data_IF_063338388822
#
_entry.id   IF_063338388822
#
_cell.length_a   1.000
_cell.length_b   1.000
_cell.length_c   1.000
_cell.angle_alpha   90.00
_cell.angle_beta   90.00
_cell.angle_gamma   90.00
#
_symmetry.space_group_name_H-M   'P 1'
#
loop_
_entity.id
_entity.type
_entity.pdbx_description
1 polymer ?
#
# COMPACT_ATOMS: atom_id res chain seq x y z
N UNK A 1 23.53 -41.39 10.34
CA UNK A 1 21.88 -41.00 10.70
C UNK A 1 21.88 -39.53 11.37
N UNK A 2 21.75 -39.13 10.50
CA UNK A 2 21.59 -36.94 10.76
C UNK A 2 20.16 -37.27 11.92
N UNK A 3 18.89 -37.81 11.48
CA UNK A 3 17.80 -38.33 12.31
C UNK A 3 18.10 -38.70 13.59
N UNK A 4 19.16 -39.64 13.96
CA UNK A 4 19.17 -39.94 15.09
C UNK A 4 20.21 -39.00 16.23
N UNK A 5 20.79 -38.09 15.90
CA UNK A 5 21.15 -37.33 16.54
C UNK A 5 20.21 -36.29 17.30
N UNK A 6 19.38 -36.03 16.94
CA UNK A 6 17.94 -35.24 17.29
C UNK A 6 18.59 -33.77 18.02
N UNK A 7 18.30 -33.66 19.30
CA UNK A 7 18.95 -32.41 20.10
C UNK A 7 20.40 -32.40 20.63
N UNK A 8 20.88 -33.71 20.29
CA UNK A 8 22.57 -34.05 20.89
C UNK A 8 23.38 -33.25 20.47
N UNK A 9 23.33 -32.40 18.88
CA UNK A 9 24.09 -31.75 18.57
C UNK A 9 23.52 -30.65 18.08
N UNK A 10 23.83 -29.42 18.43
CA UNK A 10 23.81 -28.06 17.40
C UNK A 10 22.83 -28.14 16.23
N UNK A 11 22.24 -27.44 15.78
CA UNK A 11 21.34 -28.00 14.77
C UNK A 11 22.46 -27.17 13.59
N UNK A 12 23.09 -26.21 13.47
CA UNK A 12 24.37 -26.06 12.49
C UNK A 12 25.43 -26.68 12.12
N UNK A 13 25.74 -27.71 13.25
CA UNK A 13 26.38 -29.23 12.82
C UNK A 13 26.13 -29.79 12.22
N UNK A 14 24.32 -30.20 12.93
CA UNK A 14 23.58 -31.36 11.63
C UNK A 14 23.43 -30.89 10.51
N UNK A 15 22.97 -29.39 10.51
CA UNK A 15 22.73 -28.32 8.66
C UNK A 15 23.78 -29.24 8.03
N UNK A 16 25.34 -28.48 8.12
CA UNK A 16 26.74 -28.78 7.51
C UNK A 16 26.57 -30.32 7.42
N UNK A 17 26.22 -31.21 8.23
CA UNK A 17 26.23 -32.91 7.57
C UNK A 17 25.85 -32.69 6.30
N UNK A 18 25.14 -32.13 6.02
CA UNK A 18 23.41 -32.51 5.05
C UNK A 18 23.42 -31.79 4.10
N UNK A 19 23.88 -29.98 4.12
CA UNK A 19 24.16 -29.17 2.89
C UNK A 19 25.63 -28.87 2.49
N UNK A 20 26.52 -29.32 3.91
CA UNK A 20 28.46 -29.04 3.49
C UNK A 20 27.99 -27.37 4.12
N UNK A 21 27.35 -26.73 4.33
CA UNK A 21 27.31 -25.49 5.15
C UNK A 21 26.56 -25.48 6.44
N UNK A 22 27.17 -24.42 7.19
CA UNK A 22 26.61 -23.96 8.53
C UNK A 22 25.69 -23.06 8.76
N UNK A 23 25.50 -22.13 7.19
CA UNK A 23 24.39 -21.08 7.10
C UNK A 23 23.20 -21.61 6.74
N UNK A 24 22.39 -21.11 7.32
CA UNK A 24 20.57 -20.99 5.77
C UNK A 24 21.41 -20.86 4.93
N UNK A 25 20.36 -21.62 3.82
CA UNK A 25 21.01 -20.93 2.47
C UNK A 25 19.18 -21.26 2.13
N UNK A 26 19.09 -19.63 1.45
CA UNK A 26 17.74 -19.84 0.65
C UNK A 26 17.47 -20.55 -0.91
N UNK A 27 18.85 -20.49 -1.37
CA UNK A 27 19.09 -20.69 -2.94
C UNK A 27 18.19 -22.44 -3.35
N UNK A 28 18.23 -23.53 -2.48
CA UNK A 28 17.48 -24.62 -2.80
C UNK A 28 16.17 -23.97 -2.56
N UNK A 29 15.68 -23.80 -2.26
CA UNK A 29 14.07 -23.06 -2.05
C UNK A 29 14.22 -22.44 -2.63
N UNK A 30 14.52 -21.36 -3.41
CA UNK A 30 14.28 -20.75 -4.83
C UNK A 30 14.27 -21.71 -6.37
N UNK A 31 15.54 -22.05 -6.15
CA UNK A 31 15.69 -23.24 -7.29
C UNK A 31 14.48 -24.01 -7.27
N UNK A 32 13.58 -24.89 -6.03
CA UNK A 32 12.16 -24.93 -6.19
C UNK A 32 11.14 -24.28 -7.27
N UNK A 33 11.13 -23.35 -6.54
CA UNK A 33 10.05 -22.46 -7.69
C UNK A 33 10.52 -21.92 -8.08
N UNK A 34 11.41 -21.97 -9.16
CA UNK A 34 11.78 -21.38 -10.12
C UNK A 34 10.85 -21.72 -11.15
N UNK A 35 10.66 -23.02 -11.70
CA UNK A 35 9.50 -22.95 -12.66
C UNK A 35 8.00 -22.23 -13.10
N UNK A 36 7.69 -22.67 -11.26
CA UNK A 36 6.68 -21.20 -11.20
C UNK A 36 6.57 -19.95 -11.57
N UNK A 37 7.76 -19.42 -10.73
CA UNK A 37 8.37 -17.86 -10.82
C UNK A 37 8.32 -17.20 -12.19
N UNK A 38 9.13 -18.40 -13.25
CA UNK A 38 8.93 -18.30 -14.43
C UNK A 38 7.75 -17.86 -15.09
N UNK A 39 6.86 -19.00 -14.55
CA UNK A 39 5.34 -18.96 -15.56
C UNK A 39 4.64 -17.42 -15.07
N UNK A 40 5.03 -17.45 -13.64
CA UNK A 40 4.51 -16.11 -12.99
C UNK A 40 4.53 -14.67 -13.85
N UNK A 41 6.06 -14.28 -14.00
CA UNK A 41 6.84 -13.52 -15.16
C UNK A 41 6.30 -13.67 -15.99
N UNK A 42 6.27 -14.78 -16.97
CA UNK A 42 5.13 -14.59 -18.09
C UNK A 42 3.87 -13.92 -18.19
N UNK A 43 2.87 -14.34 -17.30
CA UNK A 43 1.62 -14.20 -17.29
C UNK A 43 1.55 -12.70 -16.79
N UNK A 44 2.27 -12.10 -15.60
CA UNK A 44 2.15 -10.71 -15.00
C UNK A 44 2.97 -9.78 -16.01
N UNK A 45 3.91 -10.28 -16.86
CA UNK A 45 4.47 -9.14 -17.93
C UNK A 45 3.80 -8.57 -18.54
N UNK A 46 2.43 -9.35 -19.26
CA UNK A 46 1.46 -8.75 -19.69
C UNK A 46 0.50 -7.29 -19.15
N UNK A 47 0.16 -7.77 -18.09
CA UNK A 47 -0.57 -7.03 -16.95
C UNK A 47 0.19 -5.57 -16.80
N UNK A 48 1.36 -5.76 -15.88
CA UNK A 48 2.04 -4.95 -15.19
C UNK A 48 2.95 -3.63 -15.28
N UNK A 49 2.61 -3.37 -16.49
CA UNK A 49 3.62 -2.71 -17.54
C UNK A 49 3.91 -1.10 -16.93
N UNK A 50 2.98 -0.77 -15.89
CA UNK A 50 2.71 0.63 -15.15
C UNK A 50 2.93 0.78 -13.51
N UNK A 51 3.13 -0.55 -12.92
CA UNK A 51 2.36 -1.12 -11.14
C UNK A 51 3.68 -0.76 -10.72
N UNK A 52 3.67 0.47 -9.92
CA UNK A 52 5.23 0.32 -9.26
C UNK A 52 4.24 -0.09 -7.62
N UNK A 53 5.09 -0.39 -6.69
CA UNK A 53 4.53 -0.81 -5.04
C UNK A 53 3.81 0.96 -4.71
N UNK A 54 3.20 1.21 -4.08
CA UNK A 54 3.64 2.54 -3.44
C UNK A 54 2.67 2.09 -2.24
N UNK A 55 3.17 2.92 -1.17
CA UNK A 55 3.04 2.44 -0.23
C UNK A 55 1.36 3.25 0.40
N UNK A 56 0.69 4.08 -0.64
CA UNK A 56 -0.04 4.82 -0.52
C UNK A 56 -1.47 3.37 -0.52
N UNK A 57 -1.58 2.93 0.91
CA UNK A 57 -2.80 2.42 1.55
C UNK A 57 -4.58 3.32 1.03
N UNK A 58 -5.34 2.53 -0.07
CA UNK A 58 -6.18 3.12 -0.72
C UNK A 58 -7.19 3.52 0.43
N UNK A 59 -7.28 4.63 1.73
CA UNK A 59 -8.00 5.04 2.19
C UNK A 59 -8.83 5.91 1.66
N UNK A 60 -10.23 5.40 1.13
CA UNK A 60 -10.69 6.67 0.22
C UNK A 60 -11.86 7.27 1.27
N UNK A 61 -11.44 7.81 2.25
CA UNK A 61 -12.26 8.49 3.44
C UNK A 61 -12.73 9.91 2.58
N UNK A 62 -13.90 10.00 2.69
CA UNK A 62 -14.65 10.93 2.06
C UNK A 62 -15.00 12.05 3.15
N UNK A 63 -13.74 12.47 3.41
CA UNK A 63 -13.92 13.80 4.32
C UNK A 63 -13.80 15.00 3.45
N UNK A 64 -13.83 14.78 2.11
CA UNK A 64 -13.85 15.89 1.42
C UNK A 64 -15.72 15.92 1.26
N UNK A 65 -16.07 15.05 1.13
CA UNK A 65 -17.67 15.01 1.08
C UNK A 65 -18.23 16.26 2.41
N UNK A 66 -18.02 15.65 3.66
CA UNK A 66 -18.86 16.01 4.44
C UNK A 66 -18.35 17.77 4.75
N UNK A 67 -16.64 17.57 4.68
CA UNK A 67 -16.63 18.85 4.60
C UNK A 67 -16.77 19.95 3.82
N UNK A 68 -16.71 19.64 2.38
CA UNK A 68 -16.95 20.72 1.50
C UNK A 68 -18.60 21.03 1.47
N UNK A 69 -19.81 20.57 1.93
CA UNK A 69 -21.06 21.11 1.82
C UNK A 69 -20.54 21.80 2.86
N UNK A 70 -19.99 21.80 4.36
CA UNK A 70 -19.96 22.74 5.25
C UNK A 70 -19.65 24.11 4.73
N UNK A 71 -18.36 23.73 3.87
CA UNK A 71 -17.39 24.74 3.24
C UNK A 71 -18.35 26.00 2.39
N UNK A 72 -19.02 25.41 1.53
CA UNK A 72 -20.00 25.36 0.70
C UNK A 72 -21.33 26.12 0.99
N UNK A 73 -21.95 26.08 2.26
CA UNK A 73 -23.20 26.30 2.80
C UNK A 73 -22.78 27.72 3.74
N UNK A 74 -21.08 28.05 4.44
CA UNK A 74 -20.85 28.81 4.51
C UNK A 74 -20.32 30.14 3.83
N UNK A 75 -20.27 29.56 2.44
CA UNK A 75 -19.77 30.58 1.53
C UNK A 75 -20.83 31.16 1.09
N UNK A 76 -22.05 30.36 1.06
CA UNK A 76 -23.44 30.79 -0.11
C UNK A 76 -24.06 31.87 1.05
N UNK A 77 -23.95 31.62 2.77
CA UNK A 77 -24.47 32.31 2.96
C UNK A 77 -24.09 34.22 3.39
N UNK A 78 -22.30 33.97 3.49
CA UNK A 78 -21.61 34.89 3.32
C UNK A 78 -22.05 35.66 2.48
N UNK A 79 -21.46 35.15 1.00
CA UNK A 79 -22.58 36.10 -0.03
C UNK A 79 -23.77 36.83 -0.06
N UNK A 80 -24.62 35.79 0.36
CA UNK A 80 -25.78 36.44 0.27
C UNK A 80 -25.88 37.85 1.62
N UNK A 81 -25.69 37.13 2.51
CA UNK A 81 -25.47 38.78 3.57
C UNK A 81 -24.80 39.94 2.76
N UNK A 82 -23.46 39.49 2.35
CA UNK A 82 -22.48 40.91 1.62
C UNK A 82 -23.74 41.50 0.42
N UNK A 83 -24.45 40.45 -0.29
CA UNK A 83 -25.33 41.22 -1.10
C UNK A 83 -26.60 41.85 -0.14
N UNK A 84 -26.79 41.01 0.63
CA UNK A 84 -27.88 42.42 1.53
C UNK A 84 -27.60 43.28 1.77
N UNK A 85 -26.16 43.49 2.60
CA UNK A 85 -26.22 44.57 2.97
C UNK A 85 -25.25 45.88 1.81
N UNK A 86 -25.36 45.15 0.59
CA UNK A 86 -25.04 46.04 -0.49
C UNK A 86 -26.48 46.43 -0.56
N UNK A 87 -27.39 45.59 -0.71
CA UNK A 87 -28.49 45.92 -1.18
C UNK A 87 -29.38 47.34 -0.43
N UNK A 88 -28.95 46.93 1.15
CA UNK A 88 -29.18 48.26 2.09
C UNK A 88 -28.25 48.90 2.03
N UNK A 89 -26.84 48.69 1.87
CA UNK A 89 -25.66 50.24 1.95
C UNK A 89 -26.27 51.33 0.87
N UNK A 90 -26.77 50.97 -0.13
CA UNK A 90 -27.25 51.18 -1.69
C UNK A 90 -28.59 51.50 -2.01
N UNK A 91 -29.02 52.37 -0.86
CA UNK A 91 -30.54 52.99 -1.32
C UNK A 91 -30.12 53.61 -2.43
N UNK A 92 -30.73 53.96 -3.50
CA UNK A 92 -30.86 54.78 -4.59
C UNK A 92 -29.73 54.48 -5.84
N UNK A 93 -30.32 53.84 -6.52
CA UNK A 93 -30.34 53.63 -7.75
C UNK A 93 -31.42 54.43 -8.53
N UNK A 94 -32.50 55.11 -8.38
CA UNK A 94 -32.98 56.13 -8.73
C UNK A 94 -32.69 57.42 -8.00
#
# INVERSE_FOLDING_TARGET
NMLQLGRSRPWPELLETLTGSRNLDVAPLLEYFRPLSNWLLQETSSYMQNQEWTDECRDNYNLLNTAAYVLRGNIVFLLWTYICILLIMNPVGV
#
